data_IF_871300434096
#
_entry.id   IF_871300434096
#
_cell.length_a   1.000
_cell.length_b   1.000
_cell.length_c   1.000
_cell.angle_alpha   90.00
_cell.angle_beta   90.00
_cell.angle_gamma   90.00
#
_symmetry.space_group_name_H-M   'P 1'
#
loop_
_entity.id
_entity.type
_entity.pdbx_description
1 polymer ?
#
# COMPACT_ATOMS: atom_id res chain seq x y z
N UNK A 1 8.69 -23.03 21.19
CA UNK A 1 8.30 -22.37 20.01
C UNK A 1 7.93 -20.81 19.39
N UNK A 2 8.35 -19.98 19.16
CA UNK A 2 7.70 -18.51 19.48
C UNK A 2 6.94 -18.24 18.08
N UNK A 3 5.93 -18.48 18.53
CA UNK A 3 4.58 -18.26 17.35
C UNK A 3 4.73 -16.54 16.93
N UNK A 4 5.44 -16.42 16.60
CA UNK A 4 5.81 -14.78 15.87
C UNK A 4 5.03 -13.93 15.64
N UNK A 5 3.73 -14.72 14.89
CA UNK A 5 2.38 -14.43 14.26
C UNK A 5 1.72 -15.32 14.57
N UNK A 6 0.48 -15.07 14.58
CA UNK A 6 -1.02 -15.82 14.44
C UNK A 6 -1.97 -15.04 14.43
N UNK A 7 -2.51 -14.77 13.10
CA UNK A 7 -4.16 -13.81 12.89
C UNK A 7 -4.45 -14.65 13.31
N UNK A 8 -6.22 -14.83 13.71
CA UNK A 8 -7.41 -15.21 13.63
C UNK A 8 -8.42 -14.24 13.69
N UNK A 9 -9.79 -14.30 13.36
CA UNK A 9 -10.78 -13.65 12.73
C UNK A 9 -10.88 -12.37 13.62
N UNK A 10 -10.89 -12.42 15.09
CA UNK A 10 -10.73 -11.74 15.84
C UNK A 10 -9.44 -10.64 16.44
N UNK A 11 -8.81 -11.63 16.39
CA UNK A 11 -7.44 -11.00 17.47
C UNK A 11 -6.26 -11.60 16.31
N UNK A 12 -5.25 -10.86 16.08
CA UNK A 12 -3.80 -10.89 15.68
C UNK A 12 -3.03 -11.23 16.94
N UNK A 13 -2.09 -12.27 17.06
CA UNK A 13 -1.34 -12.56 18.03
C UNK A 13 -0.22 -11.81 17.38
N UNK A 14 0.43 -10.72 17.77
CA UNK A 14 1.91 -10.49 17.46
C UNK A 14 2.60 -10.28 18.38
N UNK A 15 3.86 -11.03 18.71
CA UNK A 15 5.15 -10.95 19.54
C UNK A 15 4.93 -11.17 20.45
N UNK A 16 3.62 -11.15 21.61
CA UNK A 16 3.51 -11.64 22.81
C UNK A 16 2.23 -11.27 23.41
N UNK A 17 1.87 -10.42 22.23
CA UNK A 17 0.85 -9.60 22.60
C UNK A 17 -0.89 -9.62 21.42
N UNK A 18 -1.91 -9.93 22.17
CA UNK A 18 -2.74 -9.94 21.91
C UNK A 18 -3.52 -8.71 21.50
N UNK A 19 -3.76 -8.21 19.55
CA UNK A 19 -4.25 -6.68 19.07
C UNK A 19 -5.71 -7.39 18.69
N UNK A 20 -6.74 -6.58 18.56
CA UNK A 20 -7.97 -6.54 17.96
C UNK A 20 -7.69 -6.53 16.71
N UNK A 21 -8.00 -7.17 15.96
CA UNK A 21 -7.68 -6.88 14.28
C UNK A 21 -8.53 -5.49 13.95
N UNK A 22 -9.53 -5.08 14.93
CA UNK A 22 -10.27 -3.72 14.65
C UNK A 22 -9.13 -2.53 14.83
N UNK A 23 -8.34 -2.88 16.20
CA UNK A 23 -7.59 -1.53 16.35
C UNK A 23 -6.47 -1.82 15.27
N UNK A 24 -5.99 -2.71 14.92
CA UNK A 24 -4.80 -2.92 13.56
C UNK A 24 -5.42 -2.43 12.71
N UNK A 25 -6.51 -2.59 12.07
CA UNK A 25 -6.88 -2.03 10.83
C UNK A 25 -7.12 -0.51 10.54
N UNK A 26 -7.22 -0.27 12.00
CA UNK A 26 -7.32 1.31 11.92
C UNK A 26 -6.06 2.16 12.14
N UNK A 27 -5.40 1.47 12.55
CA UNK A 27 -3.87 2.19 12.65
C UNK A 27 -2.99 1.89 10.69
N UNK A 28 -3.37 0.33 10.70
CA UNK A 28 -2.45 -0.02 9.48
C UNK A 28 -3.46 1.26 8.59
N UNK A 29 -4.77 1.58 8.69
CA UNK A 29 -5.26 2.65 7.58
C UNK A 29 -4.95 4.03 7.64
N UNK A 30 -4.84 4.25 8.87
CA UNK A 30 -4.43 5.69 9.40
C UNK A 30 -2.97 6.18 8.69
N UNK A 31 -2.00 4.70 9.02
CA UNK A 31 -0.57 5.25 8.63
C UNK A 31 -0.47 5.52 7.50
N UNK A 32 -1.47 4.51 6.41
CA UNK A 32 -1.24 4.47 4.64
C UNK A 32 -2.08 5.54 4.84
N UNK A 33 -3.56 6.29 5.31
CA UNK A 33 -3.73 7.21 4.55
C UNK A 33 -2.56 8.89 5.21
N UNK A 34 -2.04 8.56 5.73
CA UNK A 34 -0.81 9.79 5.74
C UNK A 34 0.03 9.42 4.33
N UNK A 35 0.73 8.19 3.92
CA UNK A 35 1.60 8.11 2.53
C UNK A 35 0.41 8.34 1.26
N UNK A 36 -0.73 7.99 1.64
CA UNK A 36 -1.43 8.27 -0.01
C UNK A 36 -1.77 9.30 0.12
N UNK A 37 -2.01 10.47 1.44
CA UNK A 37 -2.10 11.86 1.48
C UNK A 37 -0.60 12.78 0.79
N UNK A 38 0.19 11.95 1.51
CA UNK A 38 1.92 12.38 0.71
C UNK A 38 1.83 12.29 -0.51
N UNK A 39 2.01 10.92 -0.83
CA UNK A 39 1.64 10.66 -2.49
C UNK A 39 0.94 11.95 -3.62
N UNK A 40 -0.17 12.20 -2.62
CA UNK A 40 -1.41 12.67 -3.62
C UNK A 40 -0.40 14.59 -3.63
N UNK A 41 -0.03 14.86 -2.38
CA UNK A 41 0.39 16.01 -2.54
C UNK A 41 1.31 16.26 -3.77
N UNK A 42 2.15 15.62 -4.07
CA UNK A 42 3.07 15.21 -5.21
C UNK A 42 2.82 15.22 -6.02
N UNK A 43 1.62 15.02 -6.55
CA UNK A 43 0.66 14.99 -7.85
C UNK A 43 0.15 16.89 -7.62
N UNK A 44 -0.34 17.09 -6.92
CA UNK A 44 -0.63 18.56 -6.64
C UNK A 44 0.56 19.34 -7.00
N UNK A 45 1.36 19.08 -6.39
CA UNK A 45 2.68 19.85 -6.53
C UNK A 45 2.67 20.06 -7.87
N UNK A 46 2.88 18.60 -7.99
CA UNK A 46 3.51 18.57 -10.07
C UNK A 46 2.40 19.22 -10.94
N UNK A 47 1.71 19.25 -10.71
CA UNK A 47 0.57 19.95 -11.37
C UNK A 47 0.64 21.67 -11.33
N UNK A 48 0.42 21.93 -10.25
CA UNK A 48 0.44 23.54 -10.05
C UNK A 48 2.18 23.71 -10.56
N UNK A 49 2.99 23.27 -10.30
CA UNK A 49 4.33 23.65 -10.94
C UNK A 49 4.84 23.12 -12.30
N UNK A 50 4.14 22.39 -12.92
CA UNK A 50 4.97 21.78 -14.01
C UNK A 50 4.09 21.29 -15.00
N UNK A 51 2.83 21.64 -14.62
CA UNK A 51 1.31 21.26 -15.76
C UNK A 51 1.92 19.66 -15.95
N UNK A 52 2.35 19.02 -15.40
CA UNK A 52 2.46 17.59 -15.08
C UNK A 52 1.90 16.82 -14.36
N UNK A 53 1.22 15.57 -14.57
CA UNK A 53 0.62 14.83 -13.58
C UNK A 53 1.23 14.16 -12.64
N UNK A 54 2.41 13.77 -12.94
CA UNK A 54 3.40 13.25 -12.18
C UNK A 54 4.68 13.09 -13.01
N UNK A 55 5.66 14.63 -12.27
CA UNK A 55 6.78 14.99 -12.81
C UNK A 55 8.23 14.31 -11.93
N UNK A 56 8.90 12.96 -12.07
CA UNK A 56 9.27 12.03 -11.60
C UNK A 56 10.24 12.14 -12.49
N UNK A 57 12.33 12.84 -12.05
CA UNK A 57 12.93 12.75 -13.03
C UNK A 57 14.20 12.36 -12.14
N UNK A 58 15.38 11.36 -11.83
CA UNK A 58 16.65 11.40 -11.81
C UNK A 58 17.80 12.22 -12.36
N UNK A 59 17.09 12.77 -12.66
CA UNK A 59 18.14 13.58 -14.09
C UNK A 59 18.76 14.74 -13.32
N UNK A 60 20.09 14.70 -12.44
CA UNK A 60 20.30 16.39 -11.99
C UNK A 60 20.79 17.51 -12.85
N UNK A 61 20.26 17.52 -13.91
CA UNK A 61 20.16 18.59 -14.97
C UNK A 61 18.62 19.00 -15.25
N UNK A 62 17.70 18.70 -14.23
CA UNK A 62 16.52 19.38 -14.14
C UNK A 62 16.68 19.53 -12.67
N UNK A 63 16.75 21.31 -12.56
CA UNK A 63 16.86 21.80 -11.36
C UNK A 63 15.76 22.02 -10.36
N UNK A 64 14.59 21.99 -11.02
CA UNK A 64 13.37 22.42 -10.61
C UNK A 64 12.35 21.11 -10.05
N UNK A 65 12.58 20.22 -9.79
CA UNK A 65 11.69 18.82 -9.50
C UNK A 65 12.48 18.89 -7.73
N UNK A 66 12.20 19.23 -7.21
CA UNK A 66 12.86 19.05 -5.50
C UNK A 66 13.41 17.59 -5.14
N UNK A 67 13.51 17.47 -3.86
CA UNK A 67 13.95 15.68 -3.77
C UNK A 67 12.23 14.96 -3.38
N UNK A 68 11.50 16.27 -2.57
CA UNK A 68 9.95 15.71 -3.12
C UNK A 68 9.70 14.99 -4.01
N UNK A 69 10.43 15.24 -4.98
CA UNK A 69 9.38 14.73 -6.79
C UNK A 69 10.41 13.78 -6.91
N UNK A 70 11.74 13.23 -6.86
CA UNK A 70 12.71 12.16 -7.07
C UNK A 70 12.60 10.85 -6.44
N UNK A 71 11.56 11.05 -5.57
CA UNK A 71 10.69 10.02 -5.14
C UNK A 71 9.67 9.38 -4.90
N UNK A 72 9.08 8.45 -5.32
CA UNK A 72 7.52 7.74 -5.47
C UNK A 72 7.30 6.93 -3.82
N UNK A 73 6.60 7.77 -3.08
CA UNK A 73 6.29 7.28 -1.39
C UNK A 73 5.59 6.07 -1.59
N UNK A 74 4.78 5.74 -2.34
CA UNK A 74 3.54 4.66 -2.31
C UNK A 74 3.68 3.84 -2.99
N UNK A 75 4.82 3.93 -4.07
CA UNK A 75 5.34 2.47 -4.19
C UNK A 75 6.62 1.86 -3.71
N UNK A 76 7.48 2.75 -3.11
CA UNK A 76 8.41 2.82 -2.28
C UNK A 76 10.23 2.96 -2.99
N UNK A 77 9.48 3.68 -4.06
CA UNK A 77 10.71 3.69 -5.09
C UNK A 77 11.19 5.26 -5.16
N UNK A 78 12.25 4.91 -4.58
CA UNK A 78 13.38 6.16 -3.76
C UNK A 78 14.41 6.08 -5.06
N UNK A 79 14.62 5.43 -5.89
CA UNK A 79 15.30 5.26 -6.96
C UNK A 79 15.75 4.14 -6.85
N UNK A 80 15.03 3.02 -6.44
CA UNK A 80 15.47 1.87 -6.80
C UNK A 80 15.71 1.15 -8.23
N UNK A 81 14.87 1.47 -8.72
CA UNK A 81 14.45 1.15 -9.94
C UNK A 81 15.73 1.42 -11.38
N UNK A 82 15.95 3.43 -10.66
CA UNK A 82 16.90 3.62 -11.18
C UNK A 82 18.24 2.63 -11.15
N UNK A 83 18.66 2.88 -10.28
CA UNK A 83 19.60 2.29 -9.57
C UNK A 83 19.61 0.51 -10.39
N UNK A 84 18.59 -0.19 -10.48
CA UNK A 84 18.30 -1.52 -11.19
C UNK A 84 18.89 -1.55 -12.48
N UNK A 85 17.62 -0.64 -13.00
CA UNK A 85 17.86 -0.94 -14.48
C UNK A 85 18.00 0.58 -15.21
N UNK A 86 18.95 1.39 -14.63
CA UNK A 86 19.59 2.31 -14.88
C UNK A 86 18.13 3.06 -16.14
N UNK A 87 16.63 3.10 -15.47
CA UNK A 87 15.93 4.08 -15.77
C UNK A 87 15.94 5.17 -15.29
N UNK A 88 15.92 6.47 -16.29
CA UNK A 88 15.94 8.28 -15.79
C UNK A 88 15.13 8.76 -15.13
N UNK A 89 13.93 8.61 -15.05
CA UNK A 89 11.95 8.94 -14.46
C UNK A 89 11.95 7.20 -13.22
N UNK A 90 10.99 7.97 -12.19
CA UNK A 90 10.37 6.30 -11.44
C UNK A 90 9.37 5.88 -12.58
N UNK A 91 9.35 4.22 -12.16
CA UNK A 91 8.39 3.60 -12.93
C UNK A 91 6.55 4.34 -13.30
N UNK A 92 6.31 4.77 -12.15
CA UNK A 92 4.87 5.79 -12.60
C UNK A 92 4.92 6.55 -13.84
N UNK A 93 6.11 6.65 -14.11
CA UNK A 93 5.41 7.78 -15.03
C UNK A 93 6.29 7.11 -16.48
N UNK A 94 6.64 6.08 -16.61
CA UNK A 94 7.04 5.10 -17.36
C UNK A 94 5.50 4.69 -18.11
N UNK A 95 4.79 4.30 -17.21
CA UNK A 95 3.79 3.18 -17.39
C UNK A 95 2.62 3.74 -17.89
N UNK A 96 2.40 5.00 -17.09
CA UNK A 96 1.09 5.88 -17.77
C UNK A 96 1.12 7.59 -17.60
N UNK A 97 2.39 7.81 -17.47
CA UNK A 97 2.57 9.26 -16.64
C UNK A 97 1.83 9.55 -15.05
N UNK A 98 1.77 8.96 -14.67
CA UNK A 98 1.03 9.27 -12.86
C UNK A 98 -0.41 9.03 -13.11
N UNK A 99 -1.44 9.20 -14.32
CA UNK A 99 -2.85 9.06 -14.36
C UNK A 99 -3.42 8.20 -13.27
N UNK A 100 -3.10 7.27 -13.63
CA UNK A 100 -3.82 6.06 -13.03
C UNK A 100 -3.42 6.12 -11.46
N UNK A 101 -1.75 6.25 -11.24
CA UNK A 101 -1.81 6.26 -9.69
C UNK A 101 -2.48 7.37 -9.49
N UNK A 102 -2.62 8.62 -9.66
CA UNK A 102 -3.56 9.92 -9.08
C UNK A 102 -5.03 9.30 -8.66
N UNK A 103 -5.91 8.66 -9.67
CA UNK A 103 -6.64 8.27 -9.83
C UNK A 103 -7.20 7.30 -8.81
N UNK A 104 -5.94 6.37 -8.33
CA UNK A 104 -5.59 5.46 -7.42
C UNK A 104 -5.79 5.91 -6.07
N UNK A 105 -4.64 7.07 -5.98
CA UNK A 105 -4.64 7.30 -4.17
C UNK A 105 -5.90 8.20 -3.82
N UNK A 106 -6.79 8.80 -5.09
CA UNK A 106 -7.96 9.53 -4.69
C UNK A 106 -8.69 8.49 -4.21
N UNK A 107 -9.23 7.52 -4.74
CA UNK A 107 -9.59 6.30 -4.41
C UNK A 107 -9.14 5.77 -3.25
N UNK A 108 -7.85 5.31 -3.04
CA UNK A 108 -7.45 4.87 -2.03
C UNK A 108 -7.89 5.95 -0.63
N UNK A 109 -7.84 7.19 -1.04
CA UNK A 109 -7.92 8.08 0.31
C UNK A 109 -9.10 8.50 0.79
N UNK A 110 -10.17 7.83 0.09
CA UNK A 110 -11.79 8.03 0.15
C UNK A 110 -12.29 6.53 0.80
N UNK A 111 -11.65 5.35 0.44
CA UNK A 111 -11.99 3.90 0.54
C UNK A 111 -11.07 3.95 2.20
N UNK A 112 -9.70 4.61 2.59
CA UNK A 112 -9.01 4.49 3.40
C UNK A 112 -10.16 5.45 4.88
N UNK A 113 -10.40 6.78 4.35
CA UNK A 113 -11.77 7.39 5.26
C UNK A 113 -12.66 6.36 5.70
N UNK A 114 -13.21 5.98 4.87
CA UNK A 114 -14.69 5.47 4.69
C UNK A 114 -14.23 3.86 5.82
N UNK A 115 -13.38 3.45 6.01
CA UNK A 115 -12.97 2.49 6.50
C UNK A 115 -12.81 2.86 8.45
N UNK A 116 -11.91 3.68 8.49
CA UNK A 116 -11.40 4.62 9.50
C UNK A 116 -12.94 5.12 10.21
N UNK A 117 -13.79 5.50 9.32
CA UNK A 117 -15.34 6.71 9.82
C UNK A 117 -16.07 5.39 10.70
N UNK A 118 -15.84 4.06 9.73
CA UNK A 118 -17.12 2.59 9.95
C UNK A 118 -16.10 2.28 10.97
N UNK A 119 -15.22 1.99 11.06
CA UNK A 119 -14.34 1.21 12.21
C UNK A 119 -14.33 1.75 14.10
N UNK A 120 -14.43 3.44 13.30
CA UNK A 120 -14.58 4.35 14.57
C UNK A 120 -16.02 4.73 15.03
N UNK A 121 -16.72 4.82 14.53
CA UNK A 121 -18.31 5.40 14.58
C UNK A 121 -18.94 4.13 15.01
N UNK A 122 -18.72 3.01 14.27
CA UNK A 122 -19.89 2.05 13.81
C UNK A 122 -19.14 0.74 15.14
N UNK A 123 -20.46 0.72 15.88
CA UNK A 123 -20.10 -0.81 16.40
C UNK A 123 -20.12 -2.28 15.95
N UNK A 124 -21.05 -1.91 15.02
CA UNK A 124 -21.41 -3.53 14.39
C UNK A 124 -21.59 -2.97 12.86
N UNK A 125 -20.37 -2.59 11.97
CA UNK A 125 -20.44 -2.04 10.79
C UNK A 125 -21.03 -3.08 10.04
N UNK A 126 -22.04 -2.79 8.51
CA UNK A 126 -22.36 -3.66 7.77
C UNK A 126 -20.48 -4.11 6.57
N UNK A 127 -21.06 -5.28 6.41
CA UNK A 127 -19.61 -5.92 5.73
C UNK A 127 -19.21 -5.17 4.52
N UNK A 128 -20.37 -4.71 3.79
CA UNK A 128 -20.52 -3.75 2.78
C UNK A 128 -19.58 -2.59 2.58
N UNK A 129 -19.40 -2.14 4.01
CA UNK A 129 -18.58 -1.05 3.88
C UNK A 129 -17.37 -0.74 4.16
N UNK A 130 -16.77 -2.15 3.87
CA UNK A 130 -15.49 -2.28 4.18
C UNK A 130 -14.88 -3.15 2.68
N UNK A 131 -15.27 -3.37 1.51
CA UNK A 131 -15.28 -3.65 0.39
C UNK A 131 -14.49 -2.42 -0.52
N UNK A 132 -14.91 -1.38 -0.60
CA UNK A 132 -13.84 -0.72 -0.99
C UNK A 132 -12.91 -0.57 -0.69
N UNK A 133 -12.58 -0.79 0.73
CA UNK A 133 -10.89 -0.75 0.87
C UNK A 133 -10.51 -2.11 0.83
N UNK A 134 -11.22 -3.46 0.53
CA UNK A 134 -10.72 -4.70 0.44
C UNK A 134 -10.38 -4.82 -1.43
N UNK A 135 -11.33 -4.23 -1.97
CA UNK A 135 -10.92 -4.26 -3.74
C UNK A 135 -9.51 -3.67 -3.95
N UNK A 136 -9.25 -2.31 -3.29
CA UNK A 136 -8.32 -1.21 -3.53
C UNK A 136 -7.00 -1.65 -2.83
N UNK A 137 -7.28 -2.47 -2.05
CA UNK A 137 -5.91 -3.07 -0.80
C UNK A 137 -5.54 -4.18 -1.46
N UNK A 138 -5.93 -5.19 -2.01
CA UNK A 138 -6.20 -6.42 -2.83
C UNK A 138 -5.40 -5.67 -4.39
N UNK A 139 -5.64 -4.89 -4.96
CA UNK A 139 -5.51 -4.51 -6.45
C UNK A 139 -3.94 -3.40 -5.84
N UNK A 140 -3.55 -2.96 -5.01
CA UNK A 140 -2.44 -2.79 -4.64
C UNK A 140 -1.19 -3.64 -4.28
N UNK A 141 -1.81 -4.66 -3.07
CA UNK A 141 -0.71 -6.06 -2.85
C UNK A 141 -0.16 -6.77 -4.34
N UNK A 142 -1.35 -6.88 -5.19
CA UNK A 142 -1.01 -7.26 -6.60
C UNK A 142 -0.30 -6.43 -7.38
N UNK A 143 -0.32 -5.28 -7.25
CA UNK A 143 0.57 -4.17 -8.39
C UNK A 143 2.05 -4.77 -7.92
N UNK A 144 2.48 -4.29 -6.77
CA UNK A 144 3.69 -4.62 -5.36
C UNK A 144 4.12 -5.70 -6.07
N UNK A 145 3.01 -6.97 -6.15
CA UNK A 145 3.94 -8.10 -6.64
C UNK A 145 4.15 -8.37 -7.79
N UNK A 146 3.62 -7.76 -8.67
CA UNK A 146 4.19 -7.56 -10.65
C UNK A 146 5.23 -6.82 -10.70
N UNK A 147 5.73 -5.92 -10.16
CA UNK A 147 6.66 -4.97 -9.52
C UNK A 147 8.10 -5.70 -9.30
N UNK A 148 7.73 -6.38 -8.48
CA UNK A 148 8.61 -7.44 -7.81
C UNK A 148 8.85 -8.75 -8.56
N UNK A 149 8.08 -8.88 -9.12
CA UNK A 149 8.07 -10.33 -10.37
C UNK A 149 8.94 -9.61 -11.47
N UNK A 150 8.75 -8.48 -11.85
CA UNK A 150 9.14 -7.65 -13.22
C UNK A 150 10.62 -7.55 -13.20
N UNK A 151 11.11 -7.40 -11.65
CA UNK A 151 12.34 -7.06 -11.30
C UNK A 151 12.87 -8.07 -10.65
N UNK A 152 12.42 -9.20 -10.67
CA UNK A 152 12.95 -10.20 -9.64
C UNK A 152 14.35 -10.68 -10.45
N UNK A 153 15.03 -10.84 -11.43
CA UNK A 153 15.84 -11.29 -11.77
C UNK A 153 17.23 -10.43 -11.41
N UNK A 154 16.52 -9.00 -11.76
CA UNK A 154 17.59 -7.89 -10.97
C UNK A 154 17.76 -7.78 -9.34
N UNK A 155 16.83 -7.78 -8.89
CA UNK A 155 16.88 -7.62 -7.27
C UNK A 155 17.37 -8.79 -6.83
N UNK A 156 17.50 -10.15 -7.68
CA UNK A 156 17.75 -11.28 -7.06
C UNK A 156 19.63 -11.32 -7.19
N UNK A 157 19.82 -10.73 -8.26
CA UNK A 157 21.41 -10.79 -8.73
C UNK A 157 22.07 -9.58 -7.39
N UNK A 158 21.23 -8.64 -7.58
CA UNK A 158 21.46 -7.47 -5.82
C UNK A 158 21.45 -7.92 -5.06
N UNK A 159 20.78 -8.97 -4.39
CA UNK A 159 20.91 -9.90 -3.04
C UNK A 159 21.46 -11.04 -3.23
N UNK A 160 22.05 -11.64 -4.14
CA UNK A 160 23.31 -12.65 -4.20
C UNK A 160 24.76 -12.27 -4.40
N UNK A 161 25.06 -11.09 -4.49
CA UNK A 161 26.04 -10.52 -4.89
C UNK A 161 25.98 -8.97 -4.29
N UNK A 162 25.64 -8.55 -3.35
CA UNK A 162 25.68 -7.00 -3.02
C UNK A 162 27.30 -5.89 -3.29
N UNK A 163 26.91 -5.26 -4.00
CA UNK A 163 27.67 -4.16 -4.92
C UNK A 163 27.89 -3.07 -4.42
N UNK A 164 26.46 -2.74 -4.15
CA UNK A 164 26.47 -1.47 -3.24
C UNK A 164 25.93 -1.53 -1.94
N UNK A 165 25.87 -0.84 -0.93
CA UNK A 165 25.37 -0.93 0.08
C UNK A 165 23.86 0.32 0.77
N UNK A 166 23.64 1.11 -0.75
CA UNK A 166 22.85 2.04 -1.09
C UNK A 166 21.49 0.97 -1.30
N UNK A 167 22.19 0.47 -2.67
CA UNK A 167 21.00 -0.33 -3.61
C UNK A 167 20.35 -1.63 -2.39
N UNK A 168 21.35 -1.95 -1.83
CA UNK A 168 20.52 -3.10 -0.54
C UNK A 168 19.74 -2.48 0.27
N UNK A 169 19.91 -1.41 1.05
CA UNK A 169 19.02 -0.73 1.88
C UNK A 169 18.09 -0.03 0.57
N UNK A 170 17.43 0.32 -0.31
CA UNK A 170 16.55 0.68 -1.50
C UNK A 170 15.38 -0.54 -1.67
N UNK A 171 16.58 -1.56 -1.60
CA UNK A 171 15.53 -2.93 -1.53
C UNK A 171 14.82 -3.80 -0.21
N UNK A 172 15.53 -3.40 0.87
CA UNK A 172 14.95 -3.30 2.00
C UNK A 172 13.75 -2.58 2.40
N UNK A 173 13.61 -0.95 2.00
CA UNK A 173 12.44 -0.26 2.01
C UNK A 173 11.47 -0.86 1.34
N UNK A 174 11.74 -1.14 0.14
CA UNK A 174 10.45 -2.00 -0.97
C UNK A 174 10.08 -2.76 -0.44
N UNK A 175 11.02 -4.37 0.00
CA UNK A 175 10.73 -5.28 0.60
C UNK A 175 10.42 -5.11 2.09
N UNK A 176 10.06 -4.33 2.87
CA UNK A 176 9.41 -4.03 4.13
C UNK A 176 8.07 -3.21 3.62
N UNK A 177 7.85 -2.62 2.84
CA UNK A 177 6.96 -1.40 2.48
C UNK A 177 6.03 -2.67 1.83
N UNK A 178 6.57 -3.75 0.67
CA UNK A 178 5.44 -4.32 0.46
C UNK A 178 4.88 -5.61 1.11
N UNK A 179 5.71 -6.05 2.33
CA UNK A 179 5.61 -7.24 3.25
C UNK A 179 4.76 -6.08 4.29
N UNK A 180 4.60 -5.21 4.41
CA UNK A 180 3.85 -4.48 5.38
C UNK A 180 1.91 -4.06 4.82
N UNK A 181 1.99 -3.87 3.27
CA UNK A 181 0.89 -3.86 2.91
C UNK A 181 0.31 -5.05 2.52
N UNK A 182 0.97 -6.45 2.62
CA UNK A 182 0.50 -7.79 1.97
C UNK A 182 -0.37 -8.03 4.06
N UNK A 183 0.49 -7.45 4.97
CA UNK A 183 0.35 -7.84 6.32
C UNK A 183 -1.07 -7.64 6.38
N UNK A 184 -1.27 -6.09 5.78
CA UNK A 184 -2.18 -5.46 6.09
C UNK A 184 -3.55 -6.19 5.51
N UNK A 185 -3.58 -6.46 4.19
CA UNK A 185 -4.41 -6.74 3.58
C UNK A 185 -4.73 -8.15 4.30
N UNK A 186 -3.71 -8.56 4.68
CA UNK A 186 -4.22 -9.95 5.00
C UNK A 186 -5.00 -9.84 6.67
N UNK A 187 -5.23 -8.96 7.63
CA UNK A 187 -5.69 -8.39 8.34
C UNK A 187 -6.98 -7.81 7.87
N UNK A 188 -6.84 -6.97 6.85
CA UNK A 188 -8.02 -6.80 6.80
C UNK A 188 -9.28 -7.88 6.80
N UNK A 189 -8.86 -9.10 5.46
CA UNK A 189 -9.78 -9.81 4.98
C UNK A 189 -9.90 -10.65 6.44
N UNK A 190 -9.24 -11.02 7.41
CA UNK A 190 -9.37 -11.91 8.64
C UNK A 190 -10.28 -10.57 9.46
N UNK A 191 -10.70 -9.49 9.14
CA UNK A 191 -11.42 -8.61 9.86
C UNK A 191 -12.64 -8.73 9.16
N UNK A 192 -12.52 -8.50 7.85
CA UNK A 192 -13.93 -8.73 7.00
C UNK A 192 -14.74 -10.27 7.08
N UNK A 193 -14.04 -11.36 7.46
CA UNK A 193 -14.55 -12.01 7.73
C UNK A 193 -15.32 -12.39 8.66
N UNK A 194 -14.86 -11.43 10.08
CA UNK A 194 -15.36 -11.68 11.25
C UNK A 194 -16.96 -10.77 11.84
N UNK A 195 -16.99 -9.72 10.71
CA UNK A 195 -18.01 -9.21 10.80
C UNK A 195 -19.22 -9.67 10.02
N UNK A 196 -18.63 -10.42 8.47
CA UNK A 196 -19.88 -11.51 7.79
C UNK A 196 -20.08 -12.44 8.43
N UNK A 197 -19.01 -13.13 9.35
CA UNK A 197 -19.98 -13.70 10.59
C UNK A 197 -20.72 -13.57 11.07
N UNK A 198 -20.28 -12.49 12.13
CA UNK A 198 -21.28 -11.83 13.01
C UNK A 198 -22.64 -11.30 12.94
N UNK A 199 -22.33 -10.72 11.39
CA UNK A 199 -23.23 -10.16 10.55
C UNK A 199 -24.95 -11.21 10.63
N UNK A 200 -23.83 -12.12 9.75
CA UNK A 200 -24.80 -13.07 9.35
C UNK A 200 -25.62 -13.75 10.64
N UNK A 201 -24.72 -14.37 12.12
CA UNK A 201 -25.07 -14.73 13.43
C UNK A 201 -26.20 -13.80 13.66
N UNK A 202 -26.12 -12.35 13.64
CA UNK A 202 -27.55 -11.33 14.15
C UNK A 202 -28.54 -11.49 13.12
N UNK A 203 -28.49 -11.19 12.06
CA UNK A 203 -29.38 -10.74 10.97
C UNK A 203 -30.02 -12.44 10.71
N UNK A 204 -29.48 -13.51 10.42
CA UNK A 204 -29.90 -14.79 10.08
C UNK A 204 -29.86 -14.30 8.33
N UNK A 205 -29.24 -12.93 7.88
CA UNK A 205 -29.47 -12.48 5.99
C UNK A 205 -27.55 -13.14 5.88
N UNK A 206 -27.65 -14.13 4.75
CA UNK A 206 -26.20 -13.63 4.28
C UNK A 206 -25.92 -12.57 3.58
N UNK A 207 -24.31 -12.05 3.52
CA UNK A 207 -24.32 -10.99 2.39
C UNK A 207 -23.56 -11.62 1.30
N UNK A 208 -24.04 -10.78 0.15
CA UNK A 208 -23.42 -10.47 -1.00
C UNK A 208 -22.15 -11.77 -0.85
N UNK A 209 -21.61 -12.33 -1.64
CA UNK A 209 -19.97 -12.99 -1.16
C UNK A 209 -19.28 -12.19 -2.60
N UNK A 210 -18.19 -11.53 -1.55
CA UNK A 210 -17.09 -10.85 -2.62
C UNK A 210 -16.58 -11.83 -3.80
N UNK A 211 -17.17 -12.72 -4.09
CA UNK A 211 -16.26 -13.41 -4.89
C UNK A 211 -17.76 -13.74 -6.95
N UNK A 212 -18.74 -13.38 -6.42
CA UNK A 212 -19.96 -13.40 -7.00
C UNK A 212 -19.65 -12.27 -8.41
#
# INVERSE_FOLDING_TARGET
>A
MCRGVQVQDEWTYFCGIWLKNRSIVIILAIAQFVVATISLAQHVYSIANFNKIFLCSFNESSPNAGNFLSADVIIFDFGLFHELIQVQECIANYLDGGYMRCLWCSGQMIALALTVVTCLCVVHPHPLLLWPQLIIQNAYCFGLVILTIATADKLLVSILHPTNPHLSLLILYFGIGTCTNHVFDYVLWHYYWHEEFQYTTRTGKHVIPFWV
#
